data_IF_828001913497
#
_entry.id   IF_828001913497
#
_cell.length_a   1.000
_cell.length_b   1.000
_cell.length_c   1.000
_cell.angle_alpha   90.00
_cell.angle_beta   90.00
_cell.angle_gamma   90.00
#
_symmetry.space_group_name_H-M   'P 1'
#
loop_
_entity.id
_entity.type
_entity.pdbx_description
1 polymer ?
#
# COMPACT_ATOMS: atom_id res chain seq x y z
N UNK A 1 13.37 -28.37 13.64
CA UNK A 1 12.50 -27.23 14.67
C UNK A 1 11.94 -26.38 13.77
N UNK A 2 12.08 -25.80 12.77
CA UNK A 2 11.67 -24.99 12.10
C UNK A 2 10.33 -25.47 11.10
N UNK A 3 10.59 -26.23 10.70
CA UNK A 3 9.36 -27.24 9.63
C UNK A 3 8.26 -27.51 11.05
N UNK A 4 8.58 -27.97 12.10
CA UNK A 4 7.56 -28.15 13.04
C UNK A 4 6.26 -27.21 13.20
N UNK A 5 7.55 -26.00 13.64
CA UNK A 5 6.79 -25.06 14.20
C UNK A 5 6.16 -23.90 13.34
N UNK A 6 6.65 -24.35 12.14
CA UNK A 6 5.18 -24.08 10.78
C UNK A 6 4.12 -24.56 10.87
N UNK A 7 4.36 -25.59 10.90
CA UNK A 7 2.99 -26.58 10.78
C UNK A 7 2.34 -26.37 11.97
N UNK A 8 2.60 -26.36 13.37
CA UNK A 8 1.96 -25.93 14.17
C UNK A 8 1.23 -24.82 13.73
N UNK A 9 1.78 -23.44 13.08
CA UNK A 9 1.36 -22.32 12.67
C UNK A 9 0.09 -22.46 11.97
N UNK A 10 0.17 -23.07 11.03
CA UNK A 10 -0.48 -23.75 9.85
C UNK A 10 -1.83 -24.36 10.11
N UNK A 11 -1.70 -24.67 11.56
CA UNK A 11 -3.04 -26.28 11.93
C UNK A 11 -3.44 -24.81 13.18
N UNK A 12 -3.01 -24.13 13.47
CA UNK A 12 -3.68 -22.76 14.32
C UNK A 12 -4.35 -21.49 13.14
N UNK A 13 -3.93 -21.52 12.88
CA UNK A 13 -4.29 -20.72 11.64
C UNK A 13 -5.49 -21.23 10.99
N UNK A 14 -5.10 -22.37 10.31
CA UNK A 14 -7.40 -22.97 10.17
C UNK A 14 -7.73 -23.08 10.73
N UNK A 15 -7.56 -23.63 11.93
CA UNK A 15 -8.62 -23.64 13.26
C UNK A 15 -9.35 -22.43 13.39
N UNK A 16 -8.63 -21.50 13.50
CA UNK A 16 -9.10 -20.05 13.99
C UNK A 16 -9.89 -19.48 12.92
N UNK A 17 -9.33 -20.05 10.99
CA UNK A 17 -9.91 -19.44 10.31
C UNK A 17 -11.92 -20.47 10.23
N UNK A 18 -11.74 -21.49 10.14
CA UNK A 18 -12.96 -22.30 10.23
C UNK A 18 -13.83 -21.75 11.59
N UNK A 19 -13.15 -21.43 12.46
CA UNK A 19 -14.22 -21.15 14.01
C UNK A 19 -14.81 -19.92 13.22
N UNK A 20 -13.97 -18.74 12.81
CA UNK A 20 -14.03 -17.22 11.86
C UNK A 20 -15.24 -17.20 10.89
N UNK A 21 -15.19 -18.35 10.14
CA UNK A 21 -16.23 -18.81 9.07
C UNK A 21 -17.73 -19.31 9.71
N UNK A 22 -17.19 -20.34 11.04
CA UNK A 22 -18.49 -20.31 11.41
C UNK A 22 -19.04 -19.27 12.36
N UNK A 23 -18.50 -18.54 12.40
CA UNK A 23 -19.08 -17.27 13.71
C UNK A 23 -19.72 -16.14 12.70
N UNK A 24 -18.91 -15.86 11.52
CA UNK A 24 -18.92 -14.51 11.22
C UNK A 24 -19.36 -14.59 9.34
N UNK A 25 -19.12 -15.92 8.99
CA UNK A 25 -19.64 -15.69 7.26
C UNK A 25 -20.68 -16.33 7.11
N UNK A 26 -21.41 -15.36 6.95
CA UNK A 26 -22.79 -15.03 6.58
C UNK A 26 -23.16 -14.95 5.37
N UNK A 27 -23.61 -16.44 4.21
CA UNK A 27 -24.26 -15.95 2.83
C UNK A 27 -24.63 -15.20 2.76
N UNK A 28 -24.56 -14.20 1.56
CA UNK A 28 -25.04 -13.27 0.71
C UNK A 28 -25.31 -13.50 -0.68
N UNK A 29 -26.47 -13.45 -1.00
CA UNK A 29 -26.67 -13.47 -2.79
C UNK A 29 -25.77 -12.97 -3.17
N UNK A 30 -25.33 -13.18 -4.75
CA UNK A 30 -24.46 -12.49 -5.40
C UNK A 30 -24.95 -11.34 -5.96
N UNK A 31 -24.35 -10.11 -6.36
CA UNK A 31 -24.81 -8.74 -6.98
C UNK A 31 -23.81 -8.20 -7.87
N UNK A 32 -24.24 -8.02 -9.22
CA UNK A 32 -23.16 -8.00 -10.36
C UNK A 32 -23.44 -6.79 -10.75
N UNK A 33 -24.35 -5.67 -10.36
CA UNK A 33 -24.68 -4.49 -10.15
C UNK A 33 -24.94 -3.35 -9.07
N UNK A 34 -24.65 -2.25 -8.71
CA UNK A 34 -24.39 -1.90 -7.60
C UNK A 34 -25.11 -0.45 -7.85
N UNK A 35 -26.28 -0.22 -7.07
CA UNK A 35 -26.92 1.33 -7.14
C UNK A 35 -27.24 2.49 -6.11
N UNK A 36 -27.16 3.42 -5.59
CA UNK A 36 -27.28 4.18 -4.90
C UNK A 36 -26.74 3.94 -3.60
N UNK A 37 -25.28 4.07 -4.21
CA UNK A 37 -23.89 4.38 -3.05
C UNK A 37 -23.78 5.55 -2.99
N UNK A 38 -23.88 5.94 -1.30
CA UNK A 38 -23.33 6.87 -1.22
C UNK A 38 -22.66 6.91 0.00
N UNK A 39 -22.08 5.88 1.36
CA UNK A 39 -20.76 5.53 1.53
C UNK A 39 -20.33 4.33 1.39
N UNK A 40 -19.07 4.49 1.05
CA UNK A 40 -17.84 3.53 0.49
C UNK A 40 -16.90 3.46 1.40
N UNK A 41 -16.13 2.15 1.80
CA UNK A 41 -15.24 2.35 2.68
C UNK A 41 -14.28 1.19 2.21
N UNK A 42 -13.10 1.29 2.00
CA UNK A 42 -11.78 0.66 1.60
C UNK A 42 -11.25 0.06 2.49
N UNK A 43 -10.73 -1.21 3.08
CA UNK A 43 -10.02 -1.51 4.32
C UNK A 43 -8.30 -1.69 3.33
N UNK A 44 -7.93 -0.75 3.80
CA UNK A 44 -6.11 -0.38 3.50
C UNK A 44 -5.02 -0.32 4.60
N UNK A 45 -5.26 -1.26 6.14
CA UNK A 45 -4.73 -1.91 7.09
C UNK A 45 -3.58 -2.68 6.78
N UNK A 46 -3.02 -3.02 5.28
CA UNK A 46 -2.21 -3.82 5.05
C UNK A 46 -1.28 -3.13 4.68
N UNK A 47 -0.97 -1.75 4.86
CA UNK A 47 0.21 -0.77 4.69
C UNK A 47 1.28 -1.15 3.20
N UNK A 48 0.58 -1.17 2.34
CA UNK A 48 1.08 -1.66 1.17
C UNK A 48 1.12 0.29 0.53
N UNK A 49 2.01 0.41 0.07
CA UNK A 49 2.14 1.87 -0.65
C UNK A 49 2.17 1.62 -2.01
N UNK A 50 2.51 0.43 -2.43
CA UNK A 50 2.40 0.83 -4.20
C UNK A 50 0.88 0.38 -4.49
N UNK A 51 0.73 -0.66 -4.03
CA UNK A 51 -1.25 -1.08 -4.58
C UNK A 51 -2.03 0.44 -3.61
N UNK A 52 -1.52 1.50 -2.62
CA UNK A 52 -2.49 2.28 -2.33
C UNK A 52 -1.86 3.65 -3.75
N UNK A 53 -0.92 3.64 -4.18
CA UNK A 53 -0.71 4.83 -5.32
C UNK A 53 -1.47 4.18 -6.29
N UNK A 54 -2.02 3.04 -6.67
CA UNK A 54 -2.47 2.73 -7.93
C UNK A 54 -4.39 3.02 -7.41
N UNK A 55 -4.90 2.89 -5.81
CA UNK A 55 -5.91 2.92 -5.43
C UNK A 55 -6.39 4.70 -5.38
N UNK A 56 -5.11 5.36 -5.76
CA UNK A 56 -5.25 6.76 -6.36
C UNK A 56 -6.45 7.36 -7.24
N UNK A 57 -6.54 6.94 -8.26
CA UNK A 57 -7.29 7.33 -9.30
C UNK A 57 -8.85 7.42 -8.43
N UNK A 58 -9.46 6.07 -7.81
CA UNK A 58 -10.73 5.53 -7.34
C UNK A 58 -11.53 6.51 -6.56
N UNK A 59 -10.51 7.70 -5.99
CA UNK A 59 -11.83 8.39 -5.05
C UNK A 59 -12.45 9.49 -6.31
N UNK A 60 -11.02 9.74 -7.58
CA UNK A 60 -11.94 10.56 -8.41
C UNK A 60 -13.14 9.94 -9.31
N UNK A 61 -12.79 8.57 -9.65
CA UNK A 61 -13.83 7.60 -10.31
C UNK A 61 -14.88 7.38 -9.81
N UNK A 62 -14.98 7.24 -8.36
CA UNK A 62 -16.14 6.88 -7.70
C UNK A 62 -17.32 8.42 -7.70
N UNK A 63 -16.61 9.38 -7.30
CA UNK A 63 -17.47 10.87 -7.10
C UNK A 63 -18.37 10.74 -8.79
N UNK A 64 -18.17 10.39 -9.78
CA UNK A 64 -19.00 10.12 -11.16
C UNK A 64 -20.02 9.54 -10.60
N UNK A 65 -20.32 8.80 -9.60
CA UNK A 65 -21.72 8.07 -9.51
C UNK A 65 -22.51 9.54 -8.26
N UNK A 66 -22.48 10.35 -7.83
CA UNK A 66 -22.94 11.80 -7.58
C UNK A 66 -22.42 11.96 -5.84
N UNK A 67 -22.73 12.37 -5.18
CA UNK A 67 -22.41 12.55 -3.88
C UNK A 67 -22.46 11.54 -2.83
N UNK A 68 -21.16 10.49 -3.40
CA UNK A 68 -20.22 9.83 -2.55
C UNK A 68 -19.57 10.01 -1.71
N UNK A 69 -19.58 8.83 0.02
CA UNK A 69 -18.68 9.41 0.78
C UNK A 69 -17.72 8.37 0.56
N UNK A 70 -16.24 8.79 0.49
CA UNK A 70 -15.12 7.68 0.45
C UNK A 70 -14.60 7.55 1.37
N UNK A 71 -14.35 6.57 2.33
CA UNK A 71 -13.72 6.50 3.28
C UNK A 71 -13.00 5.48 3.17
N UNK A 72 -11.84 5.03 4.42
CA UNK A 72 -10.67 4.58 4.15
C UNK A 72 -10.19 4.29 5.57
N UNK A 73 -10.03 2.44 5.93
CA UNK A 73 -9.61 2.17 7.16
C UNK A 73 -7.94 2.16 6.63
N UNK A 74 -7.10 2.60 7.36
CA UNK A 74 -5.73 3.10 7.32
C UNK A 74 -5.27 2.61 8.57
N UNK A 75 -3.73 1.84 8.41
CA UNK A 75 -2.99 2.31 9.57
C UNK A 75 -2.16 3.87 9.63
N UNK A 76 -2.09 4.52 10.52
CA UNK A 76 -1.48 5.69 11.24
C UNK A 76 -0.50 5.78 10.12
N UNK A 77 0.68 5.22 10.25
CA UNK A 77 1.82 5.72 8.87
C UNK A 77 1.42 5.51 7.47
N UNK A 78 -0.01 5.54 6.81
CA UNK A 78 -0.34 5.21 6.00
C UNK A 78 -1.94 6.17 5.90
N UNK A 79 -2.13 6.81 6.88
CA UNK A 79 -3.61 8.32 6.97
C UNK A 79 -3.12 9.15 6.26
N UNK A 80 -2.03 9.93 6.55
CA UNK A 80 -2.03 11.10 5.80
C UNK A 80 -2.25 11.03 4.34
N UNK A 81 -1.38 9.97 3.73
CA UNK A 81 -1.16 9.61 1.94
C UNK A 81 -2.59 9.51 1.36
N UNK A 82 -3.49 8.80 2.16
CA UNK A 82 -4.81 8.90 1.97
C UNK A 82 -6.16 10.46 2.34
N UNK A 83 -5.02 10.69 3.58
CA UNK A 83 -6.08 12.46 3.69
C UNK A 83 -5.84 13.33 2.98
N UNK A 84 -4.47 13.17 2.73
CA UNK A 84 -3.88 14.57 2.01
C UNK A 84 -3.91 14.85 0.54
N UNK A 85 -3.41 13.40 -0.24
CA UNK A 85 -2.98 13.23 -1.28
C UNK A 85 -4.31 12.60 -2.17
N UNK A 86 -4.43 11.56 -1.36
CA UNK A 86 -5.62 10.88 -2.58
C UNK A 86 -7.22 11.23 -2.57
N UNK A 87 -7.89 12.36 -2.01
CA UNK A 87 -9.04 12.99 -1.95
C UNK A 87 -10.05 11.79 -1.09
N UNK A 88 -9.49 11.04 -0.03
CA UNK A 88 -11.08 10.58 0.60
C UNK A 88 -11.32 11.36 1.80
N UNK A 89 -12.27 10.98 1.50
CA UNK A 89 -13.11 12.43 2.86
C UNK A 89 -13.03 11.66 4.24
N UNK A 90 -12.73 10.88 4.39
CA UNK A 90 -12.55 10.54 6.12
C UNK A 90 -11.66 9.29 6.10
N UNK A 91 -10.82 9.17 7.03
CA UNK A 91 -9.90 7.77 7.23
C UNK A 91 -10.12 7.82 8.57
N UNK A 92 -10.46 6.65 8.78
CA UNK A 92 -10.58 5.53 10.20
C UNK A 92 -9.20 4.81 10.60
N UNK A 93 -8.44 5.52 10.92
CA UNK A 93 -6.95 5.41 11.69
C UNK A 93 -6.97 3.86 12.86
N UNK A 94 -6.56 2.57 12.21
CA UNK A 94 -6.52 1.65 12.96
C UNK A 94 -4.99 1.00 12.91
N UNK A 95 -4.38 0.68 13.92
CA UNK A 95 -3.17 0.01 14.56
C UNK A 95 -3.36 -1.63 13.76
N UNK A 96 -1.72 -1.36 12.69
CA UNK A 96 -1.54 -2.65 11.97
C UNK A 96 -1.23 -4.39 13.23
N UNK A 97 -2.73 -4.80 13.21
CA UNK A 97 -2.94 -5.88 14.07
C UNK A 97 -3.68 -5.43 15.35
N UNK A 98 -4.94 -5.18 14.58
CA UNK A 98 -5.57 -4.85 15.88
C UNK A 98 -6.26 -5.29 16.75
N UNK A 99 -6.66 -5.56 17.94
CA UNK A 99 -7.42 -6.15 19.05
C UNK A 99 -9.36 -6.52 18.43
N UNK A 100 -9.42 -7.31 18.72
CA UNK A 100 -11.67 -7.42 18.43
C UNK A 100 -11.97 -6.13 19.04
N UNK A 101 -11.64 -5.75 20.23
CA UNK A 101 -12.50 -4.74 20.98
C UNK A 101 -12.06 -3.63 20.50
N UNK A 102 -10.98 -3.15 19.65
CA UNK A 102 -10.53 -1.90 18.36
C UNK A 102 -11.24 -1.82 17.81
N UNK A 103 -11.20 -3.07 16.82
CA UNK A 103 -12.46 -3.56 15.32
C UNK A 103 -13.89 -3.36 16.32
N UNK A 104 -14.31 -3.41 17.34
CA UNK A 104 -15.81 -3.21 17.27
C UNK A 104 -16.17 -1.49 17.82
N UNK A 105 -15.25 -0.71 18.65
CA UNK A 105 -14.59 0.70 18.82
C UNK A 105 -14.88 0.99 17.24
N UNK A 106 -13.78 0.86 16.52
CA UNK A 106 -14.45 1.30 14.97
C UNK A 106 -15.31 1.53 14.07
N UNK A 107 -15.69 -0.24 14.24
CA UNK A 107 -17.04 -0.40 13.58
C UNK A 107 -18.15 0.25 13.78
N UNK A 108 -18.53 0.43 15.45
CA UNK A 108 -19.39 1.30 15.72
C UNK A 108 -19.09 2.55 15.92
N UNK A 109 -18.13 3.23 15.25
CA UNK A 109 -17.56 4.27 15.18
C UNK A 109 -18.20 4.89 13.66
N UNK A 110 -18.10 4.02 12.87
CA UNK A 110 -18.08 3.96 11.28
C UNK A 110 -19.54 4.41 10.99
N UNK A 111 -20.36 3.45 11.91
CA UNK A 111 -21.95 3.02 11.40
C UNK A 111 -22.01 2.06 10.34
N UNK A 112 -23.40 2.49 9.82
CA UNK A 112 -24.05 2.26 8.51
C UNK A 112 -22.75 2.20 7.32
N UNK A 113 -22.78 1.40 6.10
CA UNK A 113 -22.13 1.68 4.86
C UNK A 113 -22.66 1.13 4.57
N UNK A 114 -22.83 1.38 2.79
CA UNK A 114 -23.30 0.98 1.38
C UNK A 114 -22.20 -0.29 0.92
N UNK A 115 -21.08 0.20 0.68
CA UNK A 115 -20.22 -0.54 0.21
C UNK A 115 -19.00 -0.84 0.98
N UNK A 116 -18.61 -2.21 1.49
CA UNK A 116 -17.15 -2.32 2.11
C UNK A 116 -16.45 -2.98 1.07
N UNK A 117 -15.17 -2.50 0.57
CA UNK A 117 -14.14 -3.03 -0.10
C UNK A 117 -13.19 -3.76 0.42
N UNK A 118 -12.54 -4.69 0.44
CA UNK A 118 -11.33 -5.47 1.14
C UNK A 118 -10.40 -6.26 -0.41
N UNK A 119 -9.76 -5.70 -0.81
CA UNK A 119 -9.00 -5.93 -1.94
C UNK A 119 -7.93 -7.56 -1.50
N UNK A 120 -8.30 -8.49 -0.58
CA UNK A 120 -7.47 -9.63 -0.06
C UNK A 120 -8.08 -11.08 -1.24
N UNK A 121 -7.01 -11.45 -1.64
CA UNK A 121 -7.06 -12.53 -2.22
C UNK A 121 -7.56 -14.28 -0.97
N UNK A 122 -7.14 -13.73 0.35
CA UNK A 122 -7.39 -14.83 1.16
C UNK A 122 -8.05 -13.46 2.24
N UNK A 123 -9.27 -13.83 2.74
CA UNK A 123 -9.84 -13.30 3.89
C UNK A 123 -9.64 -13.62 4.94
N UNK A 124 -8.92 -12.98 6.16
CA UNK A 124 -8.13 -13.75 7.39
C UNK A 124 -9.38 -13.55 8.43
N UNK A 125 -9.26 -14.38 9.46
CA UNK A 125 -10.17 -14.80 10.45
C UNK A 125 -10.29 -12.93 11.19
N UNK A 126 -9.55 -12.36 10.82
CA UNK A 126 -9.76 -10.78 11.67
C UNK A 126 -10.09 -10.02 10.34
N UNK A 127 -10.17 -9.75 9.22
CA UNK A 127 -10.55 -9.29 8.28
C UNK A 127 -12.26 -9.57 7.43
N UNK A 128 -12.70 -10.99 8.09
CA UNK A 128 -13.68 -11.43 7.95
C UNK A 128 -14.49 -11.16 9.64
N UNK A 129 -13.57 -10.72 10.76
CA UNK A 129 -14.27 -9.83 11.70
C UNK A 129 -14.63 -8.86 11.60
N UNK A 130 -14.16 -7.87 10.79
CA UNK A 130 -13.98 -6.91 10.73
C UNK A 130 -15.34 -6.48 9.62
N UNK A 131 -15.36 -7.11 8.78
CA UNK A 131 -16.01 -6.95 7.49
C UNK A 131 -17.92 -7.36 8.39
N UNK A 132 -17.79 -8.46 8.90
CA UNK A 132 -18.76 -8.61 10.10
C UNK A 132 -19.43 -7.61 10.53
N UNK A 133 -19.04 -7.16 11.31
CA UNK A 133 -18.92 -6.24 12.40
C UNK A 133 -19.37 -4.57 11.28
N UNK A 134 -18.89 -4.26 10.23
CA UNK A 134 -19.52 -3.40 9.38
C UNK A 134 -20.35 -3.26 9.37
N UNK A 135 -21.28 -4.66 9.18
CA UNK A 135 -22.42 -4.55 8.53
C UNK A 135 -23.01 -4.02 7.26
N UNK A 136 -21.62 -4.08 6.42
CA UNK A 136 -22.57 -3.14 5.20
C UNK A 136 -23.67 -4.02 4.35
N UNK A 137 -24.02 -2.92 3.41
CA UNK A 137 -25.16 -3.62 2.67
C UNK A 137 -24.34 -4.51 1.37
N UNK A 138 -23.01 -3.92 0.89
CA UNK A 138 -22.87 -4.95 -0.22
C UNK A 138 -21.05 -4.73 0.23
N UNK A 139 -20.40 -6.13 0.52
CA UNK A 139 -19.14 -6.26 0.66
C UNK A 139 -18.39 -6.31 -1.15
N UNK A 140 -17.19 -6.24 -1.42
CA UNK A 140 -16.78 -6.24 -2.74
C UNK A 140 -15.14 -7.21 -2.19
N UNK A 141 -15.03 -7.79 -2.29
CA UNK A 141 -13.39 -8.89 -2.30
C UNK A 141 -12.55 -9.60 -3.37
N UNK A 142 -11.55 -10.15 -3.26
CA UNK A 142 -10.98 -11.44 -4.26
C UNK A 142 -11.11 -12.39 -3.82
N UNK A 143 -11.38 -12.39 -2.34
CA UNK A 143 -11.92 -13.95 -2.23
C UNK A 143 -13.24 -14.29 -2.18
N UNK A 144 -13.55 -14.74 -3.47
CA UNK A 144 -15.23 -15.90 -3.61
C UNK A 144 -15.46 -16.38 -2.65
N UNK A 145 -14.25 -17.08 -1.91
CA UNK A 145 -14.84 -18.28 -0.93
C UNK A 145 -16.05 -17.91 0.01
N UNK A 146 -15.89 -17.15 0.19
CA UNK A 146 -16.04 -16.28 1.64
C UNK A 146 -17.71 -16.03 1.67
N UNK A 147 -18.80 -16.28 2.35
CA UNK A 147 -19.87 -16.12 2.25
C UNK A 147 -20.43 -14.44 2.22
N UNK A 148 -19.94 -14.18 3.21
CA UNK A 148 -20.10 -12.54 3.11
C UNK A 148 -19.82 -11.53 2.27
N UNK A 149 -19.02 -12.29 1.20
CA UNK A 149 -18.73 -11.14 0.03
C UNK A 149 -19.86 -11.15 -1.39
N UNK A 150 -20.55 -10.60 -1.55
CA UNK A 150 -21.69 -10.26 -2.46
C UNK A 150 -20.97 -9.75 -3.71
N UNK A 151 -20.33 -9.17 -3.53
CA UNK A 151 -19.41 -8.54 -4.67
C UNK A 151 -18.37 -9.26 -5.35
N UNK A 152 -18.44 -10.65 -5.64
CA UNK A 152 -16.98 -11.43 -5.84
C UNK A 152 -16.06 -10.75 -7.05
N UNK A 153 -15.05 -10.59 -6.71
CA UNK A 153 -13.94 -10.09 -7.83
C UNK A 153 -13.23 -11.00 -8.21
N UNK A 154 -12.92 -11.80 -7.14
CA UNK A 154 -11.28 -12.79 -7.34
C UNK A 154 -11.57 -13.70 -8.81
N UNK A 155 -13.08 -14.34 -9.30
CA UNK A 155 -12.71 -14.80 -10.49
C UNK A 155 -12.52 -14.64 -11.86
N UNK A 156 -13.37 -13.31 -11.87
CA UNK A 156 -13.29 -11.96 -12.77
C UNK A 156 -12.17 -11.31 -12.82
N UNK A 157 -11.31 -11.50 -11.89
CA UNK A 157 -10.10 -10.55 -12.10
C UNK A 157 -8.68 -11.40 -12.15
N UNK A 158 -8.94 -12.82 -12.43
CA UNK A 158 -7.77 -14.06 -11.77
C UNK A 158 -6.60 -13.82 -12.97
N UNK A 159 -5.68 -13.30 -11.99
CA UNK A 159 -4.55 -13.42 -12.88
C UNK A 159 -4.20 -11.74 -13.50
N UNK A 160 -5.27 -10.34 -13.17
CA UNK A 160 -5.16 -9.58 -13.85
C UNK A 160 -4.43 -8.50 -12.95
N UNK A 161 -3.66 -7.58 -13.23
CA UNK A 161 -2.96 -6.35 -12.43
C UNK A 161 -4.07 -5.76 -11.59
N UNK A 162 -3.58 -5.19 -10.46
CA UNK A 162 -4.32 -4.65 -9.30
C UNK A 162 -4.87 -3.14 -9.98
N UNK A 163 -4.50 -2.31 -11.18
CA UNK A 163 -5.12 -1.77 -11.61
C UNK A 163 -7.01 -2.14 -12.16
N UNK A 164 -6.35 -3.43 -13.00
CA UNK A 164 -7.86 -4.03 -13.18
C UNK A 164 -9.05 -4.49 -12.67
N UNK A 165 -7.80 -4.93 -11.35
CA UNK A 165 -9.46 -5.19 -10.63
C UNK A 165 -10.00 -3.86 -9.52
N UNK A 166 -9.68 -2.71 -9.41
CA UNK A 166 -10.20 -1.50 -9.20
C UNK A 166 -10.97 -1.31 -10.60
N UNK A 167 -10.67 -1.33 -11.74
CA UNK A 167 -11.53 -1.04 -12.80
C UNK A 167 -12.89 -2.02 -12.75
N UNK A 168 -12.61 -3.43 -12.36
CA UNK A 168 -13.42 -4.25 -12.71
C UNK A 168 -14.66 -4.00 -11.12
N UNK A 169 -14.31 -3.29 -9.88
CA UNK A 169 -14.92 -2.50 -8.87
C UNK A 169 -15.94 -1.82 -9.36
N UNK A 170 -15.26 -0.39 -10.15
CA UNK A 170 -15.68 0.33 -10.49
C UNK A 170 -16.95 0.25 -11.83
N UNK A 171 -16.97 -1.04 -12.82
CA UNK A 171 -17.83 -1.37 -13.48
C UNK A 171 -19.20 -2.19 -12.56
N UNK A 172 -18.53 -2.55 -11.30
CA UNK A 172 -19.96 -3.37 -10.54
C UNK A 172 -20.76 -2.06 -10.37
N UNK A 173 -19.85 -0.74 -10.02
CA UNK A 173 -20.43 0.59 -9.82
C UNK A 173 -21.68 1.50 -10.97
N UNK A 174 -21.16 1.03 -12.12
CA UNK A 174 -21.71 1.34 -13.45
C UNK A 174 -20.75 2.30 -14.24
N UNK A 175 -19.72 2.05 -13.45
CA UNK A 175 -18.89 3.15 -13.94
C UNK A 175 -17.32 2.69 -15.60
N UNK A 176 -17.86 2.64 -16.39
CA UNK A 176 -16.91 1.98 -17.83
C UNK A 176 -16.14 2.51 -18.11
N UNK A 177 -15.54 3.99 -18.18
CA UNK A 177 -14.76 4.78 -19.08
C UNK A 177 -13.93 5.55 -17.66
N UNK A 178 -13.22 4.43 -17.05
CA UNK A 178 -12.42 5.32 -15.98
C UNK A 178 -11.16 5.69 -15.90
N UNK A 179 -11.23 6.67 -15.82
CA UNK A 179 -9.24 7.16 -16.17
C UNK A 179 -8.35 6.44 -14.92
N UNK A 180 -7.12 6.07 -15.95
CA UNK A 180 -6.39 4.99 -14.77
C UNK A 180 -5.36 6.23 -14.08
N UNK A 181 -4.72 6.90 -14.36
CA UNK A 181 -3.97 7.90 -14.00
C UNK A 181 -3.93 7.81 -12.40
N UNK A 182 -2.68 7.33 -12.03
CA UNK A 182 -2.41 7.12 -11.13
C UNK A 182 -1.55 8.51 -10.14
N UNK A 183 -2.10 8.98 -8.82
CA UNK A 183 -1.14 10.50 -8.30
C UNK A 183 0.08 9.89 -7.64
N UNK A 184 1.14 10.61 -7.75
CA UNK A 184 2.08 10.05 -7.34
C UNK A 184 1.93 11.33 -6.57
N UNK A 185 2.12 10.82 -4.86
CA UNK A 185 1.85 11.93 -3.86
C UNK A 185 3.52 13.34 -4.33
N UNK A 186 3.08 14.39 -4.15
CA UNK A 186 4.39 15.45 -3.94
C UNK A 186 4.14 16.06 -2.77
N UNK A 187 5.43 16.65 -2.26
CA UNK A 187 5.84 17.56 -0.95
C UNK A 187 6.68 18.60 -1.27
N UNK A 188 6.31 19.72 -1.32
CA UNK A 188 7.44 20.99 -1.36
C UNK A 188 8.61 20.76 -0.69
N UNK A 189 8.76 20.00 0.81
CA UNK A 189 9.60 19.75 1.55
C UNK A 189 10.23 18.63 0.97
N UNK A 190 9.79 17.65 0.40
CA UNK A 190 10.27 16.50 -0.16
C UNK A 190 11.40 17.67 -1.34
N UNK A 191 10.67 17.81 -2.11
CA UNK A 191 11.55 18.54 -3.38
C UNK A 191 12.27 19.54 -3.23
N UNK A 192 12.14 20.16 -2.26
CA UNK A 192 13.25 21.19 -1.80
C UNK A 192 14.49 20.52 -1.05
N UNK A 193 14.03 19.28 -0.35
CA UNK A 193 15.35 18.31 -0.13
C UNK A 193 16.13 17.63 -1.30
N UNK A 194 15.23 17.55 -2.07
CA UNK A 194 15.73 16.53 -3.42
C UNK A 194 16.55 17.84 -3.97
N UNK A 195 16.23 18.58 -4.19
CA UNK A 195 16.92 19.83 -4.79
C UNK A 195 18.14 20.23 -3.93
N UNK A 196 17.66 20.47 -3.04
CA UNK A 196 18.96 20.67 -1.56
C UNK A 196 20.27 19.27 -2.25
N UNK A 197 19.90 17.67 -2.05
CA UNK A 197 20.56 17.10 -2.32
C UNK A 197 21.05 16.96 -3.49
N UNK A 198 20.44 17.26 -4.79
CA UNK A 198 21.20 17.32 -6.21
C UNK A 198 21.58 18.35 -5.98
N UNK A 199 21.88 19.40 -5.58
CA UNK A 199 23.16 20.67 -5.46
C UNK A 199 22.97 21.44 -7.11
N UNK A 200 22.00 21.59 -6.99
CA UNK A 200 22.04 22.19 -8.67
C UNK A 200 22.51 21.52 -9.68
N UNK A 201 22.69 20.04 -10.00
CA UNK A 201 23.24 19.24 -10.56
C UNK A 201 21.97 18.70 -11.91
N UNK A 202 22.77 19.50 -13.06
CA UNK A 202 21.49 19.40 -14.31
C UNK A 202 21.46 17.82 -14.76
N UNK A 203 23.11 17.56 -14.87
CA UNK A 203 23.33 16.28 -15.38
C UNK A 203 22.32 15.24 -14.98
N UNK A 204 21.50 14.67 -16.22
CA UNK A 204 21.45 13.47 -16.10
C UNK A 204 21.57 11.88 -15.25
N UNK A 205 20.82 11.44 -14.28
CA UNK A 205 21.28 10.53 -13.61
C UNK A 205 19.89 9.04 -13.77
N UNK A 206 20.83 8.19 -13.17
CA UNK A 206 19.62 6.98 -13.13
C UNK A 206 19.69 6.65 -12.18
N UNK A 207 18.59 6.13 -11.35
CA UNK A 207 18.29 6.16 -10.07
C UNK A 207 17.51 4.36 -9.91
N UNK A 208 18.72 4.05 -8.75
CA UNK A 208 18.14 2.21 -8.12
C UNK A 208 17.71 2.51 -7.39
N UNK A 209 16.62 1.41 -6.82
CA UNK A 209 16.28 0.63 -5.53
C UNK A 209 16.77 -0.92 -5.22
N UNK A 210 17.86 -0.94 -4.96
CA UNK A 210 17.44 -2.29 -4.78
C UNK A 210 17.09 -2.90 -3.78
N UNK A 211 16.43 -2.63 -2.68
CA UNK A 211 15.65 -2.92 -1.45
C UNK A 211 14.14 -3.29 -1.99
N UNK A 212 13.50 -3.98 -1.15
CA UNK A 212 12.59 -4.55 -1.35
C UNK A 212 12.34 -4.92 0.13
N UNK A 213 11.12 -5.45 0.84
CA UNK A 213 10.79 -5.68 2.27
C UNK A 213 11.14 -6.81 2.59
N UNK A 214 11.14 -7.67 1.43
CA UNK A 214 11.59 -9.13 1.57
C UNK A 214 13.27 -9.25 1.18
N UNK A 215 13.44 -10.38 1.81
CA UNK A 215 15.00 -10.52 1.33
C UNK A 215 15.18 -11.03 0.29
N UNK A 216 14.52 -11.65 -0.29
CA UNK A 216 14.16 -12.71 -1.61
C UNK A 216 14.03 -11.53 -2.82
N UNK A 217 13.46 -10.71 -2.44
CA UNK A 217 12.98 -9.98 -3.31
C UNK A 217 14.33 -8.19 -3.39
N UNK A 218 15.08 -8.53 -2.64
CA UNK A 218 16.10 -7.42 -2.04
C UNK A 218 17.64 -7.95 -3.09
N UNK A 219 18.29 -6.61 -3.97
CA UNK A 219 19.03 -7.36 -4.65
C UNK A 219 20.58 -7.60 -3.59
N UNK A 220 21.07 -8.49 -3.36
CA UNK A 220 22.30 -8.61 -3.01
C UNK A 220 23.17 -7.67 -2.84
N UNK A 221 24.52 -7.30 -2.26
CA UNK A 221 25.71 -6.08 -2.59
C UNK A 221 26.07 -6.32 -3.83
N UNK A 222 26.94 -7.67 -3.72
CA UNK A 222 27.53 -8.38 -5.38
C UNK A 222 26.68 -8.15 -6.10
N UNK A 223 25.54 -8.76 -6.85
CA UNK A 223 24.73 -8.20 -7.37
C UNK A 223 24.56 -6.46 -7.97
N UNK A 224 24.10 -6.09 -6.70
CA UNK A 224 24.31 -4.94 -6.80
C UNK A 224 24.85 -4.04 -7.55
N UNK A 225 26.34 -4.23 -6.90
CA UNK A 225 27.60 -3.60 -7.46
C UNK A 225 27.68 -3.78 -8.73
N UNK A 226 27.81 -5.10 -9.31
CA UNK A 226 27.52 -5.64 -10.78
C UNK A 226 26.66 -4.42 -11.40
N UNK A 227 25.80 -4.86 -10.94
CA UNK A 227 24.64 -3.73 -11.90
C UNK A 227 25.20 -2.26 -11.87
N UNK A 228 25.55 -1.51 -10.93
CA UNK A 228 25.92 -0.38 -11.37
C UNK A 228 27.26 -0.62 -12.25
N UNK A 229 28.15 -1.45 -12.02
CA UNK A 229 29.61 -1.12 -13.17
C UNK A 229 28.76 -1.68 -14.39
N UNK A 230 28.01 -2.24 -14.49
CA UNK A 230 27.31 -2.65 -15.92
C UNK A 230 26.56 -1.25 -16.77
N UNK A 231 25.85 -0.55 -15.68
CA UNK A 231 25.17 0.92 -16.25
C UNK A 231 26.37 1.98 -16.28
N UNK A 232 27.37 1.87 -15.50
CA UNK A 232 28.85 2.62 -15.76
C UNK A 232 29.34 2.69 -16.86
N UNK A 233 29.52 0.71 -17.12
CA UNK A 233 30.18 0.75 -18.23
C UNK A 233 29.44 1.12 -19.99
N UNK A 234 28.07 1.67 -19.44
CA UNK A 234 27.23 1.87 -20.79
C UNK A 234 26.69 3.18 -20.86
N UNK A 235 26.41 3.51 -19.38
CA UNK A 235 26.21 4.75 -19.62
C UNK A 235 27.45 6.24 -20.24
N UNK A 236 26.60 7.06 -21.05
CA UNK A 236 27.98 8.17 -21.34
C UNK A 236 28.73 8.92 -19.57
N UNK A 237 29.78 9.30 -20.16
CA UNK A 237 30.46 10.00 -18.51
C UNK A 237 29.90 10.70 -18.41
N UNK A 238 28.65 11.68 -18.81
CA UNK A 238 28.20 12.91 -18.21
C UNK A 238 26.82 12.56 -17.51
N UNK A 239 26.52 11.08 -17.77
CA UNK A 239 25.24 10.21 -16.65
C UNK A 239 26.14 10.13 -15.33
N UNK A 240 25.45 9.59 -14.34
CA UNK A 240 25.77 8.66 -13.15
C UNK A 240 24.51 8.67 -12.83
N UNK A 241 25.07 7.35 -11.90
CA UNK A 241 24.19 6.58 -11.05
C UNK A 241 24.02 6.91 -9.87
N UNK A 242 22.61 7.05 -9.03
CA UNK A 242 22.22 7.05 -8.00
C UNK A 242 21.62 5.75 -7.49
N UNK A 243 21.88 5.50 -6.10
CA UNK A 243 21.55 4.25 -5.72
C UNK A 243 20.79 4.31 -4.13
N UNK A 244 19.67 4.16 -4.10
CA UNK A 244 19.00 3.99 -2.69
C UNK A 244 20.00 2.89 -1.38
N UNK A 245 20.06 3.67 -0.65
CA UNK A 245 21.11 3.02 0.95
C UNK A 245 19.73 3.11 1.82
N UNK A 246 20.08 1.99 2.80
CA UNK A 246 19.14 1.75 4.16
C UNK A 246 20.55 2.34 5.14
N UNK A 247 19.56 3.67 6.08
CA UNK A 247 20.58 3.75 7.49
C UNK A 247 20.48 2.88 8.39
N UNK A 248 21.97 2.33 8.85
CA UNK A 248 21.60 1.16 9.53
C UNK A 248 22.82 0.22 8.91
N UNK A 249 22.99 -0.06 7.80
CA UNK A 249 24.27 -0.46 7.16
C UNK A 249 25.33 0.31 6.67
N UNK A 250 25.67 1.11 7.53
CA UNK A 250 26.51 2.16 7.04
C UNK A 250 27.90 2.01 6.39
N UNK A 251 28.29 0.94 5.98
CA UNK A 251 29.72 0.38 5.32
C UNK A 251 29.52 0.23 3.64
N UNK A 252 28.41 0.18 2.70
CA UNK A 252 28.51 -0.08 1.58
C UNK A 252 28.73 0.41 0.41
N UNK A 253 29.06 1.68 0.38
CA UNK A 253 29.43 2.05 -0.50
C UNK A 253 30.37 3.30 -0.37
N UNK A 254 31.47 3.26 -0.30
CA UNK A 254 32.35 4.51 -0.90
C UNK A 254 32.77 4.14 -2.16
N UNK A 255 32.05 4.38 -2.99
CA UNK A 255 32.21 4.88 -4.46
C UNK A 255 32.90 6.35 -4.74
N UNK A 256 33.75 6.95 -3.90
CA UNK A 256 34.20 8.27 -4.06
C UNK A 256 35.73 7.75 -4.85
N UNK A 257 36.51 7.02 -4.48
CA UNK A 257 37.55 7.03 -4.41
C UNK A 257 38.61 6.91 -6.18
N UNK A 258 37.48 6.37 -7.35
CA UNK A 258 38.02 6.06 -8.60
C UNK A 258 37.49 6.78 -10.13
N UNK A 259 37.43 8.06 -9.72
CA UNK A 259 37.83 8.88 -11.08
C UNK A 259 36.40 8.86 -11.77
N UNK A 260 35.40 7.94 -11.28
CA UNK A 260 34.04 7.74 -11.94
C UNK A 260 32.83 8.15 -11.18
N UNK A 261 32.11 9.12 -11.24
CA UNK A 261 30.70 9.84 -11.03
C UNK A 261 29.80 8.74 -10.38
N UNK A 262 30.22 8.28 -9.35
CA UNK A 262 28.50 7.21 -8.64
C UNK A 262 28.52 8.56 -7.04
N UNK A 263 27.35 8.39 -7.20
CA UNK A 263 26.52 9.20 -6.17
C UNK A 263 25.81 8.20 -4.87
N UNK A 264 26.18 7.80 -3.91
CA UNK A 264 25.20 7.08 -3.34
C UNK A 264 24.19 7.90 -2.45
N UNK A 265 22.88 7.66 -2.43
CA UNK A 265 22.42 8.23 -1.34
C UNK A 265 21.77 7.62 -0.24
N UNK A 266 22.02 8.17 1.00
CA UNK A 266 21.20 7.52 2.18
C UNK A 266 19.44 7.97 2.30
N UNK A 267 18.41 7.02 2.16
CA UNK A 267 16.94 7.89 2.69
C UNK A 267 17.06 7.28 4.22
N UNK A 268 17.20 8.14 5.40
CA UNK A 268 17.15 7.50 6.66
C UNK A 268 15.79 6.90 6.60
N UNK A 269 16.19 5.61 7.47
CA UNK A 269 15.05 4.58 7.48
C UNK A 269 13.98 5.58 8.67
N UNK A 270 12.64 5.76 8.31
CA UNK A 270 11.69 6.29 9.72
C UNK A 270 11.74 5.67 10.42
N UNK A 271 12.29 5.90 11.87
CA UNK A 271 12.17 5.24 13.05
C UNK A 271 10.76 4.68 13.05
N UNK A 272 11.01 3.16 13.67
CA UNK A 272 9.77 2.45 13.86
C UNK A 272 9.25 3.26 15.16
N UNK A 273 7.76 3.61 14.73
CA UNK A 273 6.81 4.56 15.01
C UNK A 273 6.77 5.91 14.71
N UNK A 274 6.40 6.13 14.62
CA UNK A 274 5.80 7.80 13.93
C UNK A 274 6.28 8.29 12.19
N UNK A 275 5.17 8.39 11.51
CA UNK A 275 5.27 9.16 10.79
C UNK A 275 5.09 10.93 11.34
N UNK A 276 6.08 11.08 12.32
CA UNK A 276 6.23 12.80 12.45
C UNK A 276 7.45 13.41 11.95
N UNK A 277 7.19 14.07 11.09
CA UNK A 277 8.10 15.24 10.52
C UNK A 277 9.16 15.54 11.39
N UNK A 278 10.27 15.26 11.34
CA UNK A 278 11.64 15.42 12.48
C UNK A 278 11.67 16.76 11.43
N UNK A 279 11.76 17.93 12.24
CA UNK A 279 12.49 19.17 12.09
C UNK A 279 13.23 18.84 13.35
N UNK A 280 14.87 18.72 12.56
CA UNK A 280 15.89 18.37 12.96
C UNK A 280 17.27 19.28 12.38
N UNK A 281 18.36 19.80 12.75
CA UNK A 281 18.67 20.72 13.06
C UNK A 281 19.54 21.47 11.45
N UNK A 282 19.92 22.46 11.51
CA UNK A 282 20.74 22.85 9.89
C UNK A 282 22.44 22.73 10.52
N UNK A 283 22.91 21.86 9.72
CA UNK A 283 24.74 22.28 10.01
C UNK A 283 25.36 23.06 10.12
N UNK A 284 25.66 23.78 11.37
CA UNK A 284 26.66 24.92 11.38
C UNK A 284 27.84 24.44 10.15
N UNK A 285 28.15 25.26 9.30
CA UNK A 285 29.61 25.27 8.77
C UNK A 285 30.75 25.26 9.95
N UNK A 286 32.02 24.55 10.08
CA UNK A 286 33.28 25.32 9.77
C UNK A 286 33.72 23.83 9.23
#
# INVERSE_FOLDING_TARGET
MRIALNYVRASRDRIRQRISRWRYDEPRPKVDKLSGLQRILFVRWDAKWGDSVIFSFMCRELRKLGPVSIEVIATPDMAPLFRDHFGVDVVHEIRKRPRSAEIRELTAAIGSIDLAVHFSTLIKSRDMFLLHCLQARHTASLDDSVGLVDVPLGAATAGLHMEDKYLELLRCCGIEDADRQYLVPRSRDHEERVSVFLGGREAPFVAINPFSKGRAKTLNPETTRRLIDMLLARLPGTMSVCSRHLAGRARWLQFAETGRKVAAFTIPRPARSTITLPCWPVPMLW
#
